data_IF_177963969724
#
_entry.id   IF_177963969724
#
_cell.length_a   1.000
_cell.length_b   1.000
_cell.length_c   1.000
_cell.angle_alpha   90.00
_cell.angle_beta   90.00
_cell.angle_gamma   90.00
#
_symmetry.space_group_name_H-M   'P 1'
#
loop_
_entity.id
_entity.type
_entity.pdbx_description
1 polymer ?
#
# COMPACT_ATOMS: atom_id res chain seq x y z
N UNK A 1 4.20 -4.23 16.40
CA UNK A 1 4.79 -3.61 15.51
C UNK A 1 4.10 -3.67 14.60
N UNK A 2 4.22 -2.32 13.28
CA UNK A 2 2.95 -2.23 12.36
C UNK A 2 3.60 -2.43 11.13
N UNK A 3 3.63 -3.39 10.26
CA UNK A 3 3.72 -3.54 8.91
C UNK A 3 2.91 -2.70 8.50
N UNK A 4 3.45 -2.15 6.79
CA UNK A 4 2.93 -1.23 6.20
C UNK A 4 3.79 -1.95 4.39
N UNK A 5 2.84 -2.16 3.36
CA UNK A 5 2.77 -2.26 2.28
C UNK A 5 3.55 -0.43 1.42
N UNK A 6 4.60 -0.86 0.79
CA UNK A 6 4.88 0.70 -0.21
C UNK A 6 4.53 0.11 -1.35
N UNK A 7 3.74 1.04 -1.91
CA UNK A 7 3.48 0.33 -3.54
C UNK A 7 3.39 1.34 -4.48
N UNK A 8 3.64 0.72 -5.47
CA UNK A 8 3.66 1.89 -6.75
C UNK A 8 2.39 1.33 -7.66
N UNK A 9 1.94 1.67 -8.12
CA UNK A 9 0.43 1.42 -9.03
C UNK A 9 1.16 2.73 -10.44
N UNK A 10 0.00 2.14 -11.46
CA UNK A 10 0.02 3.12 -12.43
C UNK A 10 -1.80 2.77 -12.67
N UNK A 11 -1.70 4.20 -13.23
CA UNK A 11 -3.80 4.16 -13.57
C UNK A 11 -4.89 3.77 -13.11
N UNK A 12 -4.46 3.58 -11.46
CA UNK A 12 -5.05 2.31 -10.75
C UNK A 12 -5.97 2.97 -9.98
N UNK A 13 -7.25 1.94 -9.30
CA UNK A 13 -8.13 2.58 -8.30
C UNK A 13 -7.26 2.17 -7.05
N UNK A 14 -8.25 2.78 -6.18
CA UNK A 14 -7.57 2.36 -4.90
C UNK A 14 -8.35 1.03 -4.40
N UNK A 15 -9.49 0.91 -4.53
CA UNK A 15 -10.40 -0.74 -4.70
C UNK A 15 -9.52 -1.53 -4.98
N UNK A 16 -9.71 -1.15 -6.24
CA UNK A 16 -9.01 -2.51 -7.21
C UNK A 16 -7.61 -2.97 -7.09
N UNK A 17 -6.84 -2.03 -6.50
CA UNK A 17 -5.03 -1.92 -5.93
C UNK A 17 -5.19 -3.47 -4.68
N UNK A 18 -6.02 -3.04 -3.86
CA UNK A 18 -6.42 -3.39 -2.14
C UNK A 18 -6.92 -5.07 -3.11
N UNK A 19 -7.73 -5.07 -3.58
CA UNK A 19 -8.38 -5.85 -3.91
C UNK A 19 -7.18 -6.98 -4.38
N UNK A 20 -6.60 -6.56 -5.70
CA UNK A 20 -5.90 -7.33 -6.59
C UNK A 20 -4.68 -7.78 -5.97
N UNK A 21 -4.19 -7.24 -5.09
CA UNK A 21 -2.67 -6.99 -4.33
C UNK A 21 -3.19 -7.87 -2.78
N UNK A 22 -4.51 -8.12 -2.72
CA UNK A 22 -4.74 -8.73 -1.26
C UNK A 22 -4.16 -8.33 -0.29
N UNK A 23 -4.34 -6.83 -0.07
CA UNK A 23 -3.94 -5.78 1.01
C UNK A 23 -4.62 -6.18 2.27
N UNK A 24 -3.70 -6.68 3.50
CA UNK A 24 -4.51 -7.22 4.95
C UNK A 24 -3.56 -6.48 6.28
N UNK A 25 -2.77 -5.26 5.75
CA UNK A 25 -2.19 -4.24 6.62
C UNK A 25 -1.67 -3.17 6.08
N UNK A 26 -1.48 -2.40 6.87
CA UNK A 26 -1.34 -0.55 6.40
C UNK A 26 -0.54 -0.39 5.51
N UNK A 27 -0.92 0.14 4.53
CA UNK A 27 -0.30 0.77 3.54
C UNK A 27 -0.18 1.83 2.65
N UNK A 28 0.75 2.16 1.98
CA UNK A 28 0.78 3.75 1.61
C UNK A 28 1.06 3.04 -0.02
N UNK A 29 -0.06 3.56 -0.55
CA UNK A 29 0.22 3.34 -2.63
C UNK A 29 0.45 4.61 -3.15
N UNK A 30 1.19 4.93 -4.08
CA UNK A 30 1.66 5.90 -4.89
C UNK A 30 1.21 5.56 -6.32
N UNK A 31 0.03 5.87 -6.82
CA UNK A 31 -0.49 6.03 -7.81
C UNK A 31 -0.08 7.16 -8.99
N UNK A 32 0.87 6.35 -10.21
CA UNK A 32 1.04 7.26 -11.05
C UNK A 32 0.10 7.82 -12.47
N UNK A 33 -0.92 8.70 -12.56
CA UNK A 33 -1.57 9.42 -13.03
C UNK A 33 -1.20 10.53 -13.59
N UNK A 34 -2.76 10.68 -14.61
CA UNK A 34 -2.39 12.15 -14.89
C UNK A 34 -2.97 13.38 -14.15
N UNK A 35 -3.34 13.00 -12.91
CA UNK A 35 -4.00 13.80 -12.09
C UNK A 35 -3.76 13.67 -10.52
N UNK A 36 -3.63 15.12 -9.52
CA UNK A 36 -3.11 14.83 -7.77
C UNK A 36 -4.24 14.21 -7.54
N UNK A 37 -3.92 13.64 -6.53
CA UNK A 37 -5.48 13.14 -5.77
C UNK A 37 -4.74 12.52 -4.44
N UNK A 38 -5.90 12.37 -3.17
CA UNK A 38 -5.63 11.92 -2.33
C UNK A 38 -7.14 10.79 -1.41
N UNK A 39 -6.62 9.39 -1.82
CA UNK A 39 -7.51 8.49 -0.70
C UNK A 39 -7.11 8.30 0.16
N UNK A 40 -8.09 7.50 1.34
CA UNK A 40 -7.77 6.54 2.19
C UNK A 40 -8.99 5.49 2.47
N UNK A 41 -8.63 4.33 3.15
CA UNK A 41 -9.54 3.11 2.95
C UNK A 41 -9.46 2.58 4.26
N UNK A 42 -10.28 2.21 4.93
CA UNK A 42 -10.03 1.53 5.98
C UNK A 42 -10.42 0.21 5.89
N UNK A 43 -9.92 -0.94 6.08
CA UNK A 43 -10.42 -2.42 6.34
C UNK A 43 -10.00 -3.38 7.51
N UNK A 44 -11.09 -3.70 7.23
CA UNK A 44 -11.16 -4.81 8.80
C UNK A 44 -10.27 -6.47 8.70
N UNK A 45 -9.43 -6.58 9.71
CA UNK A 45 -9.17 -8.24 9.94
C UNK A 45 -9.92 -8.96 10.64
N UNK A 46 -10.22 -10.21 10.48
CA UNK A 46 -10.70 -11.11 11.13
C UNK A 46 -11.05 -10.91 12.68
N UNK A 47 -9.86 -10.33 13.08
CA UNK A 47 -9.52 -9.99 14.77
C UNK A 47 -10.22 -8.72 15.14
N UNK A 48 -10.77 -8.46 13.96
CA UNK A 48 -11.73 -6.95 14.39
C UNK A 48 -10.83 -5.43 14.39
N UNK A 49 -9.57 -5.64 14.34
CA UNK A 49 -8.33 -4.38 14.08
C UNK A 49 -8.50 -3.84 12.86
N UNK A 50 -8.90 -2.87 12.64
CA UNK A 50 -8.38 -2.07 11.35
C UNK A 50 -7.70 -1.69 10.97
N UNK A 51 -6.79 -1.52 9.52
CA UNK A 51 -6.04 -1.27 8.74
C UNK A 51 -6.22 0.27 7.89
N UNK A 52 -5.54 0.83 7.52
CA UNK A 52 -5.48 1.64 6.91
C UNK A 52 -4.62 2.08 5.42
N UNK A 53 -5.30 2.04 4.60
CA UNK A 53 -4.43 2.07 3.08
C UNK A 53 -5.12 3.41 2.47
N UNK A 54 -3.88 4.01 2.29
CA UNK A 54 -3.10 5.67 2.02
C UNK A 54 -3.05 5.41 0.33
N UNK A 55 -3.55 6.30 -0.39
CA UNK A 55 -3.42 6.15 -1.76
C UNK A 55 -3.21 7.32 -2.31
N UNK A 56 -2.21 7.71 -3.02
CA UNK A 56 -2.12 9.43 -3.20
C UNK A 56 -1.40 9.19 -5.11
N UNK A 57 -2.12 9.94 -5.43
CA UNK A 57 -2.16 10.11 -7.29
C UNK A 57 -1.14 11.32 -7.81
N UNK A 58 -0.40 11.34 -8.32
CA UNK A 58 0.96 12.24 -8.64
C UNK A 58 0.84 12.04 -10.08
N UNK A 59 0.67 13.29 -11.38
CA UNK A 59 1.25 13.09 -12.22
C UNK A 59 2.75 12.88 -12.76
N UNK A 60 3.43 12.36 -11.91
CA UNK A 60 4.82 12.19 -12.42
C UNK A 60 5.06 10.86 -12.72
N UNK A 61 6.00 10.62 -13.24
CA UNK A 61 6.30 8.88 -13.80
C UNK A 61 7.64 8.87 -14.24
N UNK A 62 8.23 8.56 -12.77
CA UNK A 62 9.29 7.71 -12.28
C UNK A 62 9.48 7.06 -11.15
N UNK A 63 9.89 5.36 -11.35
CA UNK A 63 9.93 5.43 -10.39
C UNK A 63 10.69 4.71 -9.30
N UNK A 64 11.72 5.64 -9.17
CA UNK A 64 12.38 6.28 -7.94
C UNK A 64 11.58 7.15 -7.51
N UNK A 65 10.82 8.36 -7.72
CA UNK A 65 10.22 9.08 -7.79
C UNK A 65 9.67 8.14 -6.29
N UNK A 66 8.36 7.43 -7.39
CA UNK A 66 6.95 7.05 -6.46
C UNK A 66 8.02 6.40 -5.36
N UNK A 67 8.66 5.22 -5.40
CA UNK A 67 9.60 5.15 -4.09
C UNK A 67 10.16 6.36 -2.76
N UNK A 68 10.44 7.12 -3.14
CA UNK A 68 10.45 8.06 -2.89
C UNK A 68 9.44 8.91 -2.15
N UNK A 69 8.30 8.99 -2.78
CA UNK A 69 7.32 9.62 -2.32
C UNK A 69 6.38 8.59 -0.95
N UNK A 70 6.57 7.37 -1.30
CA UNK A 70 6.19 6.07 -0.60
C UNK A 70 6.94 6.33 0.48
N UNK A 71 8.54 6.33 0.59
CA UNK A 71 9.34 6.43 1.65
C UNK A 71 8.66 7.79 2.45
N UNK A 72 8.63 8.83 2.27
CA UNK A 72 8.15 9.91 2.85
C UNK A 72 7.08 9.86 3.99
N UNK A 73 6.48 9.43 3.20
CA UNK A 73 4.63 8.38 3.90
C UNK A 73 4.42 7.59 5.40
N UNK A 74 5.45 6.65 4.97
CA UNK A 74 6.01 5.50 5.11
C UNK A 74 5.90 5.47 6.66
N UNK A 75 4.76 4.69 7.58
CA UNK A 75 4.53 5.21 8.88
C UNK A 75 4.95 3.83 9.77
N UNK A 76 5.07 2.63 8.86
CA UNK A 76 5.09 0.97 9.28
C UNK A 76 6.73 0.97 10.23
N UNK A 77 6.72 0.08 11.09
CA UNK A 77 8.02 0.21 11.19
C UNK A 77 8.90 -0.92 10.62
N UNK A 78 8.10 -1.96 10.28
CA UNK A 78 8.54 -2.97 8.98
C UNK A 78 7.65 -2.21 7.81
N UNK A 79 8.31 -2.16 6.24
CA UNK A 79 7.97 -1.63 5.24
C UNK A 79 8.38 -3.02 4.18
N UNK A 80 7.21 -3.01 3.44
CA UNK A 80 7.70 -4.33 1.85
C UNK A 80 6.99 -3.41 0.93
N UNK A 81 8.40 -2.92 -0.24
CA UNK A 81 8.05 -2.47 -1.31
C UNK A 81 7.76 -3.74 -2.06
N UNK A 82 6.58 -3.03 -3.08
CA UNK A 82 5.79 -3.46 -3.99
C UNK A 82 5.45 -2.92 -5.48
N UNK A 83 5.48 -3.92 -6.36
CA UNK A 83 5.09 -3.76 -7.67
C UNK A 83 3.66 -3.95 -7.72
N UNK A 84 2.91 -3.34 -8.82
CA UNK A 84 1.79 -3.72 -9.12
C UNK A 84 1.00 -5.25 -9.26
N UNK A 85 1.92 -5.72 -9.61
CA UNK A 85 1.61 -7.84 -10.07
C UNK A 85 2.17 -8.06 -8.62
N UNK A 86 2.73 -7.71 -7.66
CA UNK A 86 2.68 -8.76 -6.64
C UNK A 86 1.00 -8.69 -6.09
N UNK A 87 1.01 -9.88 -5.46
CA UNK A 87 -0.34 -10.78 -4.68
C UNK A 87 0.38 -11.21 -3.55
N UNK A 88 -0.30 -10.79 -2.34
CA UNK A 88 0.09 -11.36 -1.05
C UNK A 88 -0.57 -12.44 -0.56
N UNK A 89 0.14 -12.72 0.27
CA UNK A 89 -0.86 -14.68 0.52
C UNK A 89 -1.66 -14.02 1.91
N UNK A 90 -2.49 -15.08 2.37
CA UNK A 90 -3.55 -14.46 3.55
C UNK A 90 -2.79 -14.83 4.72
N UNK A 91 -3.04 -13.64 5.81
CA UNK A 91 -2.15 -14.22 7.12
C UNK A 91 -0.84 -13.65 6.45
N UNK A 92 -0.56 -12.66 5.88
CA UNK A 92 1.12 -12.43 5.42
C UNK A 92 1.51 -11.44 6.38
N UNK A 93 1.06 -10.55 7.28
CA UNK A 93 1.22 -9.54 8.44
C UNK A 93 1.97 -10.19 9.32
N UNK A 94 0.99 -11.63 10.10
CA UNK A 94 1.22 -12.00 11.36
C UNK A 94 2.48 -13.06 10.83
N UNK A 95 2.63 -13.60 10.13
CA UNK A 95 3.72 -14.47 9.72
C UNK A 95 5.17 -13.79 9.31
N UNK A 96 5.21 -12.24 9.08
CA UNK A 96 6.31 -11.50 9.53
C UNK A 96 6.63 -11.02 10.56
N UNK A 97 5.52 -10.77 11.66
CA UNK A 97 5.68 -10.09 12.37
C UNK A 97 6.11 -11.30 13.43
N UNK A 98 6.13 -12.57 13.09
CA UNK A 98 5.89 -13.90 13.51
C UNK A 98 7.80 -14.63 13.45
N UNK A 99 8.63 -13.70 12.98
CA UNK A 99 10.00 -13.76 13.03
C UNK A 99 11.36 -13.31 13.56
#
# INVERSE_FOLDING_TARGET
>A
MKVEVLASVMNASLRETVQHMNLQSDAVIINQCDRLGQEEMQISRENGEARTIRFYSFPDRGIGRSRNEAILRAEGDICLFSDADIVYEDGYETAILAE
#
